data_IF_634762019282
#
_entry.id   IF_634762019282
#
_cell.length_a   1.000
_cell.length_b   1.000
_cell.length_c   1.000
_cell.angle_alpha   90.00
_cell.angle_beta   90.00
_cell.angle_gamma   90.00
#
_symmetry.space_group_name_H-M   'P 1'
#
loop_
_entity.id
_entity.type
_entity.pdbx_description
1 polymer ?
#
# COMPACT_ATOMS: atom_id res chain seq x y z
N UNK A 1 34.83 -74.44 46.91
CA UNK A 1 33.46 -73.83 47.01
C UNK A 1 33.99 -73.00 45.31
N UNK A 2 33.93 -72.75 44.67
CA UNK A 2 33.82 -71.86 43.36
C UNK A 2 33.45 -70.80 43.58
N UNK A 3 33.97 -69.57 43.68
CA UNK A 3 33.23 -68.30 43.35
C UNK A 3 33.93 -67.79 41.90
N UNK A 4 32.29 -67.38 41.07
CA UNK A 4 32.71 -67.19 40.22
C UNK A 4 32.55 -65.41 39.91
N UNK A 5 33.16 -65.29 38.82
CA UNK A 5 32.89 -63.63 38.95
C UNK A 5 31.90 -63.16 37.91
N UNK A 6 31.58 -62.09 38.34
CA UNK A 6 30.59 -60.89 37.52
C UNK A 6 30.79 -59.87 37.38
N UNK A 7 31.84 -59.09 36.29
CA UNK A 7 31.58 -57.58 36.30
C UNK A 7 30.45 -57.45 35.61
N UNK A 8 30.01 -56.42 36.36
CA UNK A 8 28.91 -55.71 35.24
C UNK A 8 29.40 -54.12 34.57
N UNK A 9 29.62 -54.66 33.51
CA UNK A 9 29.44 -53.34 32.63
C UNK A 9 28.69 -52.19 32.25
N UNK A 10 28.77 -51.56 33.11
CA UNK A 10 27.49 -50.23 33.31
C UNK A 10 27.68 -49.76 31.47
N UNK A 11 27.08 -49.46 30.96
CA UNK A 11 27.01 -48.87 29.51
C UNK A 11 26.22 -47.12 30.20
N UNK A 12 26.57 -46.68 30.08
CA UNK A 12 26.32 -44.96 30.51
C UNK A 12 26.23 -44.12 28.86
N UNK A 13 25.14 -44.52 28.31
CA UNK A 13 24.75 -44.01 27.30
C UNK A 13 24.34 -42.43 27.32
N UNK A 14 25.57 -41.31 26.73
CA UNK A 14 25.97 -39.64 27.13
C UNK A 14 24.37 -39.68 25.34
N UNK A 15 23.38 -39.19 26.33
CA UNK A 15 22.37 -38.98 25.61
C UNK A 15 23.14 -37.17 25.41
N UNK A 16 23.54 -36.60 24.02
CA UNK A 16 23.79 -35.44 24.23
C UNK A 16 22.51 -34.37 23.91
N UNK A 17 21.47 -33.62 24.54
CA UNK A 17 21.15 -32.92 23.87
C UNK A 17 21.20 -31.86 23.65
N UNK A 18 21.59 -31.90 22.00
CA UNK A 18 21.94 -30.47 21.67
C UNK A 18 20.49 -29.89 21.35
N UNK A 19 20.11 -28.96 22.48
CA UNK A 19 19.56 -27.69 22.21
C UNK A 19 19.83 -26.68 20.98
N UNK A 20 19.18 -27.21 19.90
CA UNK A 20 18.72 -26.18 18.51
C UNK A 20 18.83 -24.95 19.12
N UNK A 21 19.36 -23.97 18.77
CA UNK A 21 19.46 -22.28 18.95
C UNK A 21 19.11 -22.13 17.17
N UNK A 22 17.48 -22.01 18.09
CA UNK A 22 16.67 -21.52 16.63
C UNK A 22 17.14 -20.03 16.69
N UNK A 23 18.17 -19.22 15.92
CA UNK A 23 17.98 -18.29 15.77
C UNK A 23 17.30 -17.04 15.92
N UNK A 24 16.90 -16.82 16.80
CA UNK A 24 15.61 -15.63 17.03
C UNK A 24 16.51 -14.24 15.47
N UNK A 25 15.20 -14.36 14.81
CA UNK A 25 14.86 -13.68 13.38
C UNK A 25 15.27 -12.34 14.17
N UNK A 26 16.30 -12.11 13.30
CA UNK A 26 16.80 -10.26 13.89
C UNK A 26 15.34 -9.49 13.79
N UNK A 27 15.53 -8.54 14.69
CA UNK A 27 14.41 -7.60 14.53
C UNK A 27 14.09 -6.66 13.29
N UNK A 28 13.05 -6.47 13.07
CA UNK A 28 12.79 -5.60 11.62
C UNK A 28 12.94 -4.33 11.81
N UNK A 29 14.04 -3.90 10.90
CA UNK A 29 14.45 -2.35 10.76
C UNK A 29 13.62 -1.43 9.97
N UNK A 30 13.53 -0.31 10.43
CA UNK A 30 12.50 0.59 9.70
C UNK A 30 13.39 1.71 9.29
N UNK A 31 12.69 1.92 7.65
CA UNK A 31 13.12 2.49 6.48
C UNK A 31 12.32 3.94 6.45
N UNK A 32 13.04 5.11 6.05
CA UNK A 32 11.86 6.19 5.88
C UNK A 32 11.69 6.41 3.99
N UNK A 33 10.82 6.18 3.44
CA UNK A 33 10.59 6.49 1.97
C UNK A 33 9.67 7.61 2.10
N UNK A 34 10.17 8.71 1.33
CA UNK A 34 9.51 10.26 1.20
C UNK A 34 8.86 10.38 0.04
N UNK A 35 8.28 10.71 -0.71
CA UNK A 35 6.99 11.07 -2.26
C UNK A 35 8.26 12.28 -2.25
N UNK A 36 9.39 12.22 -2.91
CA UNK A 36 10.16 12.63 -3.51
C UNK A 36 10.39 12.68 -5.29
N UNK A 37 10.51 13.89 -5.79
CA UNK A 37 10.46 13.46 -7.71
C UNK A 37 11.50 12.30 -8.02
N UNK A 38 12.19 12.00 -7.06
CA UNK A 38 13.24 10.64 -7.01
C UNK A 38 12.57 9.39 -6.67
N UNK A 39 11.70 9.61 -5.85
CA UNK A 39 10.94 8.32 -5.04
C UNK A 39 9.54 7.75 -5.32
N UNK A 40 8.80 8.47 -6.31
CA UNK A 40 7.83 8.28 -6.92
C UNK A 40 7.75 7.57 -8.37
N UNK A 41 6.68 7.36 -8.56
CA UNK A 41 6.42 6.81 -9.85
C UNK A 41 4.85 7.26 -10.45
N UNK A 42 4.79 7.89 -11.08
CA UNK A 42 3.93 8.89 -11.54
C UNK A 42 2.48 8.05 -12.75
N UNK A 43 1.65 7.56 -12.43
CA UNK A 43 0.66 6.93 -13.26
C UNK A 43 0.77 6.07 -13.71
N UNK A 44 1.81 4.62 -12.98
CA UNK A 44 1.96 3.79 -13.82
C UNK A 44 2.53 2.59 -13.01
N UNK A 45 2.56 1.04 -12.33
CA UNK A 45 3.47 -0.04 -12.64
C UNK A 45 4.54 -0.26 -13.56
N UNK A 46 5.78 -0.78 -13.32
CA UNK A 46 6.19 -1.30 -13.62
C UNK A 46 7.61 -1.98 -13.82
N UNK A 47 7.83 -3.26 -14.10
CA UNK A 47 8.95 -4.32 -13.80
C UNK A 47 10.14 -4.35 -13.59
N UNK A 48 10.80 -2.90 -14.99
CA UNK A 48 11.96 -2.57 -14.90
C UNK A 48 12.21 -1.27 -14.22
N UNK A 49 10.86 -0.63 -13.63
CA UNK A 49 11.32 0.57 -12.21
C UNK A 49 12.77 0.59 -11.44
N UNK A 50 13.68 1.49 -12.06
CA UNK A 50 14.36 1.51 -10.54
C UNK A 50 13.88 1.79 -9.02
N UNK A 51 14.12 1.14 -8.79
CA UNK A 51 13.83 0.48 -7.09
C UNK A 51 14.29 2.23 -5.98
N UNK A 52 13.27 2.74 -5.93
CA UNK A 52 13.43 3.66 -4.62
C UNK A 52 14.31 3.19 -3.49
N UNK A 53 13.95 2.41 -3.48
CA UNK A 53 14.60 1.91 -2.10
C UNK A 53 14.73 0.33 -1.57
N UNK A 54 15.63 -0.27 -1.15
CA UNK A 54 15.79 -2.02 -1.65
C UNK A 54 15.27 -2.25 0.55
N UNK A 55 14.98 -2.73 0.95
CA UNK A 55 15.01 -3.18 2.50
C UNK A 55 15.09 -5.11 2.34
N UNK A 56 15.33 -5.49 3.32
CA UNK A 56 15.26 -6.90 3.52
C UNK A 56 13.55 -7.50 3.80
N UNK A 57 13.17 -8.42 3.57
CA UNK A 57 11.87 -9.23 3.82
C UNK A 57 11.92 -9.06 5.19
N UNK A 58 10.62 -9.16 5.83
CA UNK A 58 10.34 -8.16 7.14
C UNK A 58 10.30 -6.89 7.60
N UNK A 59 10.89 -6.29 7.10
CA UNK A 59 11.40 -4.88 7.30
C UNK A 59 9.87 -3.92 7.17
N UNK A 60 10.56 -2.67 8.24
CA UNK A 60 9.44 -2.13 7.86
C UNK A 60 9.39 -0.68 6.70
N UNK A 61 8.82 -0.23 6.49
CA UNK A 61 8.27 1.34 5.93
C UNK A 61 7.43 2.45 6.39
N UNK A 62 8.32 3.47 7.18
CA UNK A 62 7.53 4.56 7.18
C UNK A 62 7.20 5.23 5.92
N UNK A 63 5.95 5.45 5.19
CA UNK A 63 5.87 6.08 3.23
C UNK A 63 4.94 7.28 4.07
N UNK A 64 5.57 7.97 3.14
CA UNK A 64 4.79 9.43 3.04
C UNK A 64 3.86 9.64 1.37
N UNK A 65 2.87 9.73 1.00
CA UNK A 65 2.17 9.52 0.44
C UNK A 65 1.56 10.96 -0.28
N UNK A 66 1.33 11.02 -1.52
CA UNK A 66 0.61 12.59 -1.92
C UNK A 66 -1.16 11.90 -2.77
N UNK A 67 -1.78 13.30 -2.00
CA UNK A 67 -3.18 13.43 -2.74
C UNK A 67 -3.01 13.37 -4.75
N UNK A 68 -3.93 12.67 -5.26
CA UNK A 68 -3.88 12.55 -6.50
C UNK A 68 -4.20 13.80 -7.35
N UNK A 69 -4.19 14.80 -6.78
CA UNK A 69 -4.92 16.33 -7.44
C UNK A 69 -3.28 16.90 -7.93
N UNK A 70 -3.38 18.17 -8.05
CA UNK A 70 -1.92 18.82 -8.53
C UNK A 70 -2.52 20.48 -7.96
N UNK A 71 -1.23 21.14 -7.52
CA UNK A 71 -1.69 22.71 -6.99
C UNK A 71 -2.57 23.40 -7.87
N UNK A 72 -2.77 23.49 -8.82
CA UNK A 72 -3.59 24.48 -9.79
C UNK A 72 -4.95 23.84 -9.70
N UNK A 73 -5.04 22.88 -9.60
CA UNK A 73 -6.59 21.95 -9.29
C UNK A 73 -7.14 22.42 -7.78
N UNK A 74 -6.33 22.39 -6.97
CA UNK A 74 -6.31 22.97 -5.32
C UNK A 74 -6.26 24.31 -5.52
N UNK A 75 -5.71 24.75 -5.35
CA UNK A 75 -5.92 26.04 -5.61
C UNK A 75 -7.00 26.86 -6.29
N UNK A 76 -7.81 26.19 -7.37
CA UNK A 76 -9.24 26.68 -8.13
C UNK A 76 -9.92 26.50 -6.97
N UNK A 77 -9.72 25.08 -5.89
CA UNK A 77 -10.89 24.64 -5.35
C UNK A 77 -10.36 25.35 -4.26
N UNK A 78 -9.69 26.62 -4.27
CA UNK A 78 -9.86 27.42 -3.00
C UNK A 78 -8.72 27.17 -1.73
N UNK A 79 -8.09 25.73 -1.96
CA UNK A 79 -6.67 25.96 -0.45
C UNK A 79 -5.83 26.97 -0.68
N UNK A 80 -5.52 27.51 0.38
CA UNK A 80 -4.34 28.29 0.17
C UNK A 80 -3.15 27.89 0.22
N UNK A 81 -2.38 28.43 -0.92
CA UNK A 81 -1.29 28.00 -1.56
C UNK A 81 0.11 27.76 -0.55
N UNK A 82 -0.37 28.15 0.71
CA UNK A 82 0.64 27.38 2.32
C UNK A 82 -0.14 26.22 2.85
N UNK A 83 -0.80 25.65 2.29
CA UNK A 83 -1.42 24.45 2.57
C UNK A 83 -1.50 23.24 2.05
N UNK A 84 -1.01 24.08 0.64
CA UNK A 84 -0.27 22.73 -0.58
C UNK A 84 0.70 22.20 -0.21
N UNK A 85 1.04 21.08 -0.05
CA UNK A 85 2.50 20.22 0.33
C UNK A 85 3.52 20.50 -0.56
N UNK A 86 4.58 21.36 0.11
CA UNK A 86 5.65 21.23 -1.05
C UNK A 86 6.42 20.15 -1.95
N UNK A 87 6.08 19.26 -1.42
CA UNK A 87 6.80 17.66 -2.20
C UNK A 87 5.81 17.61 -3.54
N UNK A 88 4.46 18.07 -3.03
CA UNK A 88 3.30 17.58 -4.20
C UNK A 88 3.70 18.63 -5.08
N UNK A 89 4.08 20.14 -4.98
CA UNK A 89 4.82 20.98 -6.10
C UNK A 89 6.06 20.71 -6.53
N UNK A 90 6.86 20.00 -6.01
CA UNK A 90 7.98 19.32 -6.49
C UNK A 90 7.73 18.38 -7.41
N UNK A 91 6.81 17.70 -6.77
CA UNK A 91 6.57 16.38 -7.89
C UNK A 91 6.10 16.48 -9.31
N UNK A 92 4.84 17.44 -9.64
CA UNK A 92 4.11 18.08 -10.33
C UNK A 92 4.92 18.71 -11.34
N UNK A 93 6.38 19.99 -10.78
CA UNK A 93 6.97 20.46 -11.45
C UNK A 93 8.18 19.42 -12.39
N UNK A 94 8.54 18.83 -11.56
CA UNK A 94 9.52 17.39 -12.18
C UNK A 94 9.72 16.53 -12.46
N UNK A 95 8.28 15.64 -12.30
CA UNK A 95 7.99 14.61 -13.04
C UNK A 95 7.07 14.94 -14.01
N UNK A 96 7.60 15.04 -15.42
CA UNK A 96 7.04 15.17 -16.67
C UNK A 96 7.41 14.53 -17.70
N UNK A 97 6.96 14.20 -18.84
CA UNK A 97 7.10 13.97 -19.93
C UNK A 97 7.12 12.22 -19.66
N UNK A 98 8.13 11.62 -20.31
CA UNK A 98 8.57 10.18 -20.30
C UNK A 98 8.31 9.72 -19.13
N UNK A 99 8.50 10.66 -17.48
CA UNK A 99 8.79 10.32 -16.36
C UNK A 99 7.30 9.64 -15.89
N UNK A 100 6.25 10.17 -16.14
CA UNK A 100 4.79 9.80 -15.92
C UNK A 100 4.08 8.72 -16.91
N UNK A 101 3.46 7.87 -16.80
CA UNK A 101 2.05 6.94 -17.24
C UNK A 101 1.48 7.77 -17.34
N UNK A 102 0.77 6.84 -18.02
CA UNK A 102 -0.83 6.99 -18.41
C UNK A 102 -1.97 7.01 -17.20
N UNK A 103 -1.65 6.77 -16.38
CA UNK A 103 -2.65 7.35 -14.65
C UNK A 103 -2.57 7.93 -14.23
N UNK A 104 -3.49 8.39 -13.19
CA UNK A 104 -3.60 9.97 -12.41
C UNK A 104 -3.25 9.82 -10.72
N UNK A 105 -2.26 8.46 -10.29
CA UNK A 105 -2.06 8.20 -9.16
C UNK A 105 -0.53 8.97 -8.75
N UNK A 106 0.14 9.46 -7.68
CA UNK A 106 1.16 9.48 -7.40
C UNK A 106 1.73 8.05 -6.27
N UNK A 107 2.60 7.29 -7.17
CA UNK A 107 2.80 6.43 -6.23
C UNK A 107 4.27 6.10 -5.54
N UNK A 108 4.21 6.00 -4.76
CA UNK A 108 5.84 6.52 -3.48
C UNK A 108 6.31 4.29 -3.71
N UNK A 109 7.41 5.05 -4.51
CA UNK A 109 8.10 3.88 -4.67
C UNK A 109 8.77 3.66 -5.87
N UNK A 110 9.28 2.75 -6.87
CA UNK A 110 8.98 0.85 -5.76
C UNK A 110 9.86 0.36 -4.56
N UNK A 111 9.99 0.01 -4.29
CA UNK A 111 10.54 -0.65 -3.39
C UNK A 111 10.86 -1.75 -3.71
N UNK A 112 12.07 -2.49 -3.53
CA UNK A 112 12.37 -3.93 -3.71
C UNK A 112 12.48 -4.83 -2.39
N UNK A 113 12.20 -5.43 -2.49
CA UNK A 113 12.04 -6.77 -1.20
C UNK A 113 13.28 -7.67 -1.68
N UNK A 114 14.46 -7.68 -0.92
CA UNK A 114 15.41 -8.65 -1.21
C UNK A 114 14.64 -10.42 -0.85
N UNK A 115 14.75 -11.23 -1.99
CA UNK A 115 14.34 -12.65 -1.83
C UNK A 115 13.05 -12.63 -2.51
N UNK A 116 11.91 -11.66 -2.88
CA UNK A 116 10.59 -11.85 -3.42
C UNK A 116 11.15 -12.35 -5.33
N UNK A 117 10.43 -13.47 -5.19
CA UNK A 117 10.76 -13.79 -6.83
C UNK A 117 9.66 -13.78 -7.73
N UNK A 118 9.41 -14.18 -8.83
CA UNK A 118 7.54 -14.73 -9.18
C UNK A 118 7.47 -16.11 -8.75
N UNK A 119 5.85 -15.91 -8.12
CA UNK A 119 5.59 -17.00 -7.62
C UNK A 119 5.64 -17.08 -6.24
N UNK A 120 5.93 -16.14 -5.72
CA UNK A 120 6.28 -15.90 -4.38
C UNK A 120 4.46 -14.74 -4.47
N UNK A 121 4.23 -14.36 -2.67
CA UNK A 121 3.74 -13.54 -2.58
C UNK A 121 4.43 -12.15 -1.47
N UNK A 122 4.13 -11.34 -1.58
CA UNK A 122 4.32 -10.05 -0.99
C UNK A 122 3.14 -10.15 -0.09
N UNK A 123 3.19 -9.74 1.77
CA UNK A 123 2.55 -9.75 2.73
C UNK A 123 2.90 -8.20 3.18
N UNK A 124 1.55 -7.53 2.69
CA UNK A 124 1.85 -6.17 3.07
C UNK A 124 0.64 -5.58 4.71
N UNK A 125 1.73 -5.78 5.86
CA UNK A 125 1.06 -5.49 6.79
C UNK A 125 0.87 -4.12 7.01
N UNK A 126 -0.18 -3.71 7.55
CA UNK A 126 -0.36 -1.93 7.49
C UNK A 126 -0.61 -2.14 8.87
N UNK A 127 0.56 -1.81 9.94
CA UNK A 127 0.69 -1.12 11.10
C UNK A 127 0.00 0.30 12.16
N UNK A 128 0.26 1.19 10.95
CA UNK A 128 -0.71 2.39 11.24
C UNK A 128 -0.86 2.82 10.24
N UNK A 129 -1.23 4.01 9.68
CA UNK A 129 -2.17 5.03 9.05
C UNK A 129 -2.65 6.66 9.57
N UNK A 130 -1.54 7.56 9.51
CA UNK A 130 -1.84 9.02 10.02
C UNK A 130 -2.13 9.88 8.76
N UNK A 131 -2.72 11.00 9.29
CA UNK A 131 -3.18 12.28 8.25
C UNK A 131 -2.64 13.25 7.97
N UNK A 132 -1.52 13.47 7.08
CA UNK A 132 -0.27 14.53 7.75
C UNK A 132 -0.87 15.77 7.22
N UNK A 133 -1.97 15.65 6.52
CA UNK A 133 -2.48 16.78 6.29
C UNK A 133 -4.23 17.21 6.63
N UNK A 134 -4.78 18.50 7.00
CA UNK A 134 -5.79 19.02 7.28
C UNK A 134 -7.42 18.80 6.49
N UNK A 135 -6.99 18.90 5.38
CA UNK A 135 -8.08 18.96 4.32
C UNK A 135 -7.90 17.16 3.77
N UNK A 136 -8.96 17.01 2.83
CA UNK A 136 -9.10 16.57 1.92
C UNK A 136 -10.01 16.82 0.59
N UNK A 137 -10.13 16.40 -0.97
CA UNK A 137 -10.97 17.12 -1.40
C UNK A 137 -11.62 15.65 -2.15
N UNK A 138 -12.90 16.00 -2.17
CA UNK A 138 -13.92 14.79 -3.58
C UNK A 138 -14.01 15.92 -4.67
N UNK A 139 -14.16 15.07 -5.86
CA UNK A 139 -14.55 15.59 -7.40
C UNK A 139 -15.42 14.80 -7.36
N UNK A 140 -16.52 14.78 -8.72
CA UNK A 140 -17.40 14.31 -8.74
C UNK A 140 -17.67 14.07 -10.13
N UNK A 141 -16.82 13.09 -11.27
CA UNK A 141 -16.65 12.78 -12.16
C UNK A 141 -16.96 11.33 -12.63
N UNK A 142 -17.77 10.58 -11.71
CA UNK A 142 -17.71 9.03 -11.96
C UNK A 142 -18.85 8.73 -12.61
N UNK A 143 -19.65 7.17 -12.44
CA UNK A 143 -20.30 6.17 -13.12
C UNK A 143 -21.60 7.46 -13.05
N UNK A 144 -22.26 8.04 -12.02
CA UNK A 144 -23.46 8.86 -11.95
C UNK A 144 -23.64 9.91 -12.23
N UNK A 145 -22.93 10.48 -13.41
CA UNK A 145 -22.54 12.03 -13.34
C UNK A 145 -23.83 12.89 -13.12
N UNK A 146 -25.06 12.41 -13.63
CA UNK A 146 -26.40 12.90 -12.91
C UNK A 146 -26.80 13.83 -11.82
N UNK A 147 -26.04 13.12 -10.77
CA UNK A 147 -25.56 13.07 -9.42
C UNK A 147 -24.57 14.55 -8.93
N UNK A 148 -23.68 14.62 -10.13
CA UNK A 148 -22.61 15.69 -9.61
C UNK A 148 -23.39 17.36 -10.48
N UNK A 149 -23.04 18.38 -9.55
CA UNK A 149 -22.85 19.51 -10.39
C UNK A 149 -21.39 19.73 -11.06
N UNK A 150 -22.05 20.25 -12.64
CA UNK A 150 -21.30 20.95 -13.33
C UNK A 150 -20.86 21.60 -13.51
N UNK A 151 -19.39 21.87 -13.73
CA UNK A 151 -18.70 22.39 -13.58
C UNK A 151 -17.78 23.03 -12.52
N UNK A 152 -18.53 22.72 -11.37
CA UNK A 152 -17.90 22.85 -9.81
C UNK A 152 -16.35 22.43 -9.66
N UNK A 153 -15.67 23.26 -9.03
CA UNK A 153 -14.28 22.60 -8.69
C UNK A 153 -14.71 21.39 -7.84
N UNK A 154 -13.58 20.43 -7.48
CA UNK A 154 -13.72 19.62 -6.21
C UNK A 154 -13.89 20.24 -4.67
N UNK A 155 -14.85 19.37 -3.98
CA UNK A 155 -15.22 19.91 -2.81
C UNK A 155 -13.99 19.65 -1.71
N UNK A 156 -13.34 20.65 -1.04
CA UNK A 156 -12.54 20.74 0.40
C UNK A 156 -13.02 20.48 1.25
N UNK A 157 -12.54 19.30 2.02
CA UNK A 157 -13.14 18.71 3.09
C UNK A 157 -11.94 19.11 4.15
N UNK A 158 -12.45 19.52 5.35
CA UNK A 158 -11.26 19.49 6.31
C UNK A 158 -11.69 18.58 7.36
N UNK A 159 -11.00 17.97 7.47
CA UNK A 159 -10.30 16.48 8.47
C UNK A 159 -10.30 17.04 9.94
N UNK A 160 -11.25 16.67 10.81
CA UNK A 160 -11.15 16.87 12.20
C UNK A 160 -10.15 15.33 12.76
N UNK A 161 -9.02 15.47 12.65
CA UNK A 161 -8.20 14.21 12.96
C UNK A 161 -7.98 14.40 14.78
N UNK A 162 -8.58 14.85 15.40
CA UNK A 162 -8.58 14.48 16.91
C UNK A 162 -10.17 14.04 16.91
N UNK A 163 -11.22 14.27 16.25
CA UNK A 163 -12.53 13.07 16.19
C UNK A 163 -12.70 12.39 14.99
N UNK A 164 -11.32 12.47 14.10
CA UNK A 164 -11.60 11.36 12.58
C UNK A 164 -12.90 11.63 12.70
N UNK A 165 -13.10 12.98 12.25
CA UNK A 165 -14.66 13.27 11.14
C UNK A 165 -14.72 14.14 10.54
N UNK A 166 -15.42 14.29 9.04
CA UNK A 166 -15.26 15.35 8.52
C UNK A 166 -16.84 15.75 8.51
N UNK A 167 -17.41 17.23 8.00
CA UNK A 167 -18.27 17.63 8.17
C UNK A 167 -18.85 17.58 6.61
N UNK A 168 -19.17 16.79 5.94
CA UNK A 168 -19.69 17.13 4.12
C UNK A 168 -20.52 18.41 3.87
N UNK A 169 -21.49 18.33 4.75
CA UNK A 169 -22.77 19.39 4.74
C UNK A 169 -23.38 19.66 6.19
N UNK A 170 -24.01 20.66 6.46
CA UNK A 170 -24.39 21.00 7.49
C UNK A 170 -25.72 19.55 8.44
N UNK A 171 -24.81 19.39 9.14
CA UNK A 171 -25.41 18.53 10.12
C UNK A 171 -25.01 16.84 9.42
N UNK A 172 -24.23 16.25 8.37
CA UNK A 172 -24.00 15.55 7.80
C UNK A 172 -22.29 15.27 8.10
N UNK A 173 -21.61 14.65 9.08
CA UNK A 173 -20.56 13.90 9.71
C UNK A 173 -20.15 12.80 9.20
N UNK A 174 -19.70 13.08 8.03
CA UNK A 174 -18.63 11.43 7.38
C UNK A 174 -17.26 10.67 8.48
N UNK A 175 -17.27 9.32 9.10
CA UNK A 175 -16.62 9.37 10.01
C UNK A 175 -15.13 8.97 8.99
N UNK A 176 -13.84 9.16 9.61
CA UNK A 176 -12.60 8.78 8.91
C UNK A 176 -11.96 7.79 9.49
N UNK A 177 -11.50 7.00 8.38
CA UNK A 177 -11.17 5.73 8.27
C UNK A 177 -9.95 5.42 7.79
N UNK A 178 -9.21 5.86 7.70
CA UNK A 178 -8.30 6.24 6.53
C UNK A 178 -7.27 4.67 5.79
N UNK A 179 -7.24 4.86 4.75
CA UNK A 179 -6.68 3.89 3.85
C UNK A 179 -6.15 4.07 2.48
N UNK A 180 -4.88 3.28 2.19
CA UNK A 180 -4.82 3.68 0.61
C UNK A 180 -5.23 2.73 -0.36
N UNK A 181 -6.20 3.46 -1.51
CA UNK A 181 -6.53 2.81 -2.44
C UNK A 181 -5.85 2.29 -3.48
N UNK A 182 -4.61 2.85 -3.70
CA UNK A 182 -3.70 2.39 -4.46
C UNK A 182 -2.38 1.34 -3.68
N UNK A 183 -2.41 -0.07 -3.82
CA UNK A 183 -1.00 -0.49 -3.33
C UNK A 183 -1.37 -1.64 -4.20
N UNK A 184 0.47 -1.64 -4.60
CA UNK A 184 0.72 -2.60 -5.48
C UNK A 184 1.77 -3.29 -5.50
N UNK A 185 2.23 -4.41 -6.73
CA UNK A 185 3.62 -4.76 -6.98
C UNK A 185 4.05 -4.36 -8.58
N UNK A 186 5.03 -4.79 -9.02
CA UNK A 186 5.21 -4.11 -10.68
C UNK A 186 4.59 -5.69 -11.16
N UNK A 187 3.85 -5.31 -12.39
CA UNK A 187 3.36 -6.48 -13.26
C UNK A 187 4.34 -7.47 -14.14
N UNK A 188 4.07 -8.33 -14.63
CA UNK A 188 4.83 -9.11 -15.08
C UNK A 188 5.65 -8.54 -16.76
N UNK A 189 7.08 -8.79 -16.53
CA UNK A 189 7.55 -8.09 -17.40
C UNK A 189 7.31 -7.74 -19.12
N UNK A 190 6.37 -8.71 -19.49
CA UNK A 190 5.30 -8.91 -21.15
C UNK A 190 4.86 -7.98 -21.12
N UNK A 191 4.00 -7.36 -19.97
CA UNK A 191 3.13 -6.24 -19.74
C UNK A 191 3.81 -5.17 -20.02
N UNK A 192 4.98 -4.64 -20.09
CA UNK A 192 5.66 -3.24 -20.04
C UNK A 192 4.84 -2.20 -18.84
N UNK A 193 4.86 -1.44 -19.03
CA UNK A 193 4.51 -0.31 -18.00
C UNK A 193 2.92 -0.14 -18.17
N UNK A 194 2.16 -0.45 -17.08
CA UNK A 194 0.87 -0.88 -17.01
C UNK A 194 0.49 0.36 -16.11
N UNK A 195 -0.73 0.95 -16.42
CA UNK A 195 -1.20 2.67 -15.92
C UNK A 195 -1.75 2.28 -14.44
N UNK A 196 -1.50 3.39 -13.63
CA UNK A 196 -1.89 2.99 -12.41
C UNK A 196 -3.74 3.35 -12.59
N UNK A 197 -4.23 2.68 -13.45
CA UNK A 197 -5.72 3.02 -13.64
C UNK A 197 -6.00 1.62 -14.57
N UNK A 198 -6.25 0.55 -14.62
CA UNK A 198 -7.48 -0.08 -13.23
C UNK A 198 -6.42 -0.85 -12.19
N UNK A 199 -7.40 -1.03 -11.29
CA UNK A 199 -6.45 -2.36 -10.71
C UNK A 199 -6.31 -3.51 -11.51
N UNK A 200 -5.77 -4.71 -11.03
CA UNK A 200 -5.60 -6.23 -11.47
C UNK A 200 -4.66 -6.95 -10.68
N UNK A 201 -4.10 -7.82 -11.19
CA UNK A 201 -3.38 -9.52 -10.98
C UNK A 201 -2.25 -8.82 -9.69
N UNK A 202 -1.60 -7.48 -10.03
CA UNK A 202 -0.52 -6.77 -9.42
C UNK A 202 -1.12 -5.86 -8.57
N UNK A 203 -2.57 -6.01 -8.08
CA UNK A 203 -3.29 -4.92 -7.18
C UNK A 203 -3.05 -4.02 -7.36
N UNK A 204 -2.78 -3.03 -7.13
CA UNK A 204 -2.56 -1.40 -7.03
C UNK A 204 -4.07 -0.81 -7.24
N UNK A 205 -4.46 0.44 -8.10
CA UNK A 205 -6.35 0.97 -7.55
C UNK A 205 -6.90 0.12 -6.91
N UNK A 206 -7.04 -0.75 -5.87
CA UNK A 206 -8.01 -1.54 -5.76
C UNK A 206 -9.34 -1.18 -4.93
N UNK A 207 -8.95 0.23 -4.24
CA UNK A 207 -10.46 1.22 -3.36
C UNK A 207 -10.68 0.30 -2.37
N UNK A 208 -10.36 -0.37 -1.91
CA UNK A 208 -10.74 -1.44 -0.72
C UNK A 208 -10.17 -0.78 0.64
N UNK A 209 -11.76 -0.42 0.66
CA UNK A 209 -12.15 0.46 2.43
C UNK A 209 -11.51 -0.27 3.32
N UNK A 210 -11.55 -1.68 3.11
CA UNK A 210 -11.46 -2.69 4.44
C UNK A 210 -9.85 -2.59 4.75
N UNK A 211 -8.97 -1.82 4.01
CA UNK A 211 -7.46 -2.26 4.17
C UNK A 211 -7.10 -0.99 4.76
N UNK A 212 -7.11 -1.16 6.00
CA UNK A 212 -7.04 -0.02 7.16
C UNK A 212 -6.00 -1.11 8.07
N UNK A 213 -5.61 -0.38 8.94
CA UNK A 213 -4.56 -0.01 10.17
C UNK A 213 -4.89 -1.45 10.72
N UNK A 214 -4.20 -2.56 10.89
CA UNK A 214 -4.42 -3.42 11.52
C UNK A 214 -4.67 -4.97 10.47
N UNK A 215 -5.52 -4.58 8.92
CA UNK A 215 -5.47 -5.16 8.01
C UNK A 215 -3.71 -5.63 7.08
N UNK A 216 -4.13 -6.61 6.85
CA UNK A 216 -2.91 -7.78 5.87
C UNK A 216 -3.31 -7.63 4.45
N UNK A 217 -2.71 -7.25 3.21
CA UNK A 217 -2.67 -7.34 1.95
C UNK A 217 -2.22 -8.37 1.76
N UNK A 218 -1.89 -9.52 0.76
CA UNK A 218 -1.35 -10.48 0.27
C UNK A 218 -1.33 -10.03 -1.29
N UNK A 219 0.03 -9.90 -2.18
CA UNK A 219 -0.08 -9.39 -3.24
C UNK A 219 1.07 -10.66 -4.06
N UNK A 220 0.50 -11.01 -5.16
CA UNK A 220 1.22 -12.21 -6.25
C UNK A 220 2.50 -11.33 -6.82
N UNK A 221 3.89 -11.79 -6.56
CA UNK A 221 4.62 -11.44 -7.23
C UNK A 221 4.98 -11.98 -8.74
N UNK A 222 5.50 -11.02 -9.41
CA UNK A 222 5.47 -11.14 -10.71
C UNK A 222 6.91 -10.49 -11.02
N UNK A 223 7.41 -9.76 -10.20
CA UNK A 223 9.10 -8.93 -10.71
C UNK A 223 9.71 -9.31 -9.84
N UNK A 224 10.74 -9.65 -9.55
CA UNK A 224 12.36 -9.87 -8.76
C UNK A 224 11.94 -8.65 -8.24
N UNK A 225 12.10 -8.76 -6.44
CA UNK A 225 12.27 -7.92 -5.14
C UNK A 225 10.89 -7.07 -5.30
N UNK A 226 9.45 -7.85 -6.07
CA UNK A 226 8.17 -7.26 -6.01
C UNK A 226 8.13 -5.74 -6.83
N UNK A 227 8.76 -4.93 -6.05
CA UNK A 227 8.72 -3.54 -6.53
C UNK A 227 7.39 -2.90 -5.94
N UNK A 228 7.38 -2.64 -4.71
CA UNK A 228 6.27 -2.37 -4.17
C UNK A 228 6.18 -0.98 -4.41
N UNK A 229 4.73 -0.25 -4.43
CA UNK A 229 4.25 1.08 -4.48
C UNK A 229 3.20 1.65 -3.78
N UNK A 230 3.35 2.46 -3.36
CA UNK A 230 1.61 3.08 -2.70
C UNK A 230 1.85 4.05 -2.86
N UNK A 231 0.03 4.65 -2.79
CA UNK A 231 -0.54 6.16 -2.97
C UNK A 231 -2.34 6.25 -2.84
N UNK A 232 -2.63 7.26 -3.36
CA UNK A 232 -3.81 7.36 -3.44
C UNK A 232 -4.39 7.40 -1.90
N UNK A 233 -4.19 8.28 -1.32
CA UNK A 233 -4.33 8.22 0.24
C UNK A 233 -5.94 8.66 0.61
N UNK A 234 -7.06 7.56 0.87
CA UNK A 234 -8.82 8.01 1.49
C UNK A 234 -8.51 8.48 2.93
N UNK A 235 -9.19 9.28 3.16
CA UNK A 235 -9.54 9.59 4.25
C UNK A 235 -10.79 9.04 4.75
N UNK A 236 -11.99 9.02 3.60
CA UNK A 236 -13.08 7.77 3.77
C UNK A 236 -13.67 7.47 2.47
N UNK A 237 -14.11 6.36 2.08
CA UNK A 237 -15.07 6.03 1.63
C UNK A 237 -15.94 5.01 0.82
N UNK A 238 -16.90 5.24 0.09
CA UNK A 238 -18.26 4.37 0.71
C UNK A 238 -17.81 3.02 -0.62
N UNK A 239 -18.07 2.20 -0.94
CA UNK A 239 -18.33 1.02 -1.82
C UNK A 239 -18.79 1.80 -2.92
N UNK A 240 -17.75 0.79 -3.68
CA UNK A 240 -17.86 1.42 -5.31
C UNK A 240 -16.98 2.91 -5.77
N UNK A 241 -17.00 3.71 -5.04
CA UNK A 241 -16.65 4.78 -5.49
C UNK A 241 -17.20 5.22 -6.01
N UNK A 242 -18.74 5.85 -6.25
CA UNK A 242 -19.50 6.05 -7.03
C UNK A 242 -19.40 7.14 -8.06
N UNK A 243 -18.80 8.12 -7.90
CA UNK A 243 -18.29 9.45 -7.84
C UNK A 243 -17.08 9.72 -8.18
N UNK A 244 -16.68 8.51 -8.56
CA UNK A 244 -15.13 8.25 -9.01
C UNK A 244 -13.77 8.33 -8.30
N UNK A 245 -14.16 9.54 -7.29
CA UNK A 245 -13.01 10.10 -6.04
C UNK A 245 -13.74 9.50 -4.50
N UNK A 246 -13.11 9.56 -3.46
CA UNK A 246 -13.02 9.04 -2.00
C UNK A 246 -13.00 10.75 -1.48
N UNK A 247 -12.89 10.93 -0.21
CA UNK A 247 -12.32 11.69 0.51
C UNK A 247 -10.59 11.71 0.29
N UNK A 248 -10.01 12.23 -1.28
CA UNK A 248 -8.51 11.98 -1.22
C UNK A 248 -7.84 13.11 -0.59
N UNK A 249 -6.97 12.62 0.00
CA UNK A 249 -5.65 13.15 0.95
C UNK A 249 -4.20 12.14 1.19
N UNK A 250 -3.74 13.09 1.54
CA UNK A 250 -2.44 12.68 1.58
C UNK A 250 -2.31 11.82 2.39
N UNK A 251 -1.47 10.85 2.94
CA UNK A 251 -1.41 9.73 3.94
C UNK A 251 0.24 9.94 4.71
N UNK A 252 0.57 9.20 5.84
CA UNK A 252 1.66 8.57 6.01
C UNK A 252 1.37 7.18 6.72
N UNK A 253 2.11 6.34 5.97
CA UNK A 253 1.98 4.99 6.35
C UNK A 253 3.13 4.20 6.94
N UNK A 254 2.73 3.18 8.25
CA UNK A 254 3.74 2.25 8.77
C UNK A 254 3.38 0.80 8.05
N UNK A 255 4.15 0.75 7.06
CA UNK A 255 4.34 -0.56 6.76
C UNK A 255 4.90 -2.21 7.00
N UNK A 256 5.07 -3.13 7.43
CA UNK A 256 6.26 -4.62 6.92
C UNK A 256 5.31 -5.17 5.79
N UNK A 257 6.43 -5.17 5.00
CA UNK A 257 6.69 -5.99 3.69
C UNK A 257 7.37 -7.49 3.80
N UNK A 258 6.93 -8.59 4.15
CA UNK A 258 6.90 -9.61 3.87
C UNK A 258 7.11 -10.37 2.74
N UNK A 259 8.41 -11.37 2.61
CA UNK A 259 7.75 -12.13 1.18
C UNK A 259 7.42 -13.66 1.94
N UNK A 260 6.32 -13.49 0.72
CA UNK A 260 5.46 -15.58 1.42
C UNK A 260 6.42 -16.15 0.11
N UNK A 261 7.33 -17.09 0.70
CA UNK A 261 7.97 -18.03 -0.69
C UNK A 261 6.76 -19.36 -0.64
N UNK A 262 6.25 -19.27 -2.10
CA UNK A 262 5.83 -20.37 -2.69
C UNK A 262 4.39 -20.15 -2.43
N UNK A 263 3.91 -18.92 -1.49
CA UNK A 263 2.67 -18.61 -1.54
C UNK A 263 1.87 -18.03 -3.16
N UNK A 264 1.47 -19.26 -4.03
CA UNK A 264 0.80 -19.02 -5.29
C UNK A 264 -0.20 -18.73 -5.06
N UNK A 265 -0.48 -17.08 -5.46
CA UNK A 265 -1.98 -16.78 -5.71
C UNK A 265 -2.38 -16.54 -7.16
N UNK A 266 -3.52 -15.93 -7.58
CA UNK A 266 -3.65 -16.06 -8.63
C UNK A 266 -4.54 -14.06 -8.93
N UNK A 267 -4.75 -13.99 -7.85
CA UNK A 267 -5.06 -12.83 -7.33
C UNK A 267 -5.04 -11.70 -5.66
N UNK A 268 -5.15 -10.52 -5.45
CA UNK A 268 -4.69 -10.08 -4.20
C UNK A 268 -5.68 -10.52 -3.46
N UNK A 269 -5.19 -10.96 -2.00
CA UNK A 269 -6.32 -11.19 -0.93
C UNK A 269 -5.90 -10.71 0.40
N UNK A 270 -7.03 -10.11 0.94
CA UNK A 270 -6.62 -9.61 2.60
C UNK A 270 -7.53 -10.30 3.59
N UNK A 271 -6.79 -9.75 4.66
CA UNK A 271 -7.12 -10.02 6.37
C UNK A 271 -6.86 -9.30 7.07
N UNK A 272 -8.20 -8.83 7.26
CA UNK A 272 -8.66 -7.89 8.65
C UNK A 272 -8.90 -8.77 10.15
N UNK A 273 -8.81 -8.26 11.40
CA UNK A 273 -9.29 -8.50 12.22
C UNK A 273 -10.92 -9.53 12.41
N UNK A 274 -11.33 -9.98 11.70
CA UNK A 274 -12.54 -10.26 11.12
C UNK A 274 -12.84 -10.88 10.10
N UNK A 275 -12.63 -11.03 9.15
CA UNK A 275 -12.76 -11.40 7.34
C UNK A 275 -11.82 -11.94 6.93
N UNK A 276 -11.55 -12.68 6.18
CA UNK A 276 -10.58 -13.19 5.25
C UNK A 276 -11.36 -12.41 3.97
N UNK A 277 -10.69 -11.77 2.88
CA UNK A 277 -11.31 -10.71 1.82
C UNK A 277 -10.46 -11.24 0.77
N UNK A 278 -11.35 -12.29 -0.84
CA UNK A 278 -10.73 -12.55 -1.95
C UNK A 278 -11.37 -11.25 -2.64
N UNK A 279 -10.18 -10.89 -3.12
CA UNK A 279 -10.46 -9.46 -4.10
C UNK A 279 -10.07 -10.44 -6.36
N UNK A 280 -11.27 -9.94 -7.00
CA UNK A 280 -10.74 -10.25 -8.72
C UNK A 280 -11.46 -8.93 -9.33
N UNK A 281 -10.70 -8.91 -10.26
CA UNK A 281 -10.74 -7.59 -10.98
C UNK A 281 -11.29 -7.76 -12.60
N UNK A 282 -12.28 -7.38 -12.79
CA UNK A 282 -12.97 -7.22 -14.05
C UNK A 282 -13.82 -6.03 -14.24
N UNK A 283 -13.30 -5.56 -15.72
CA UNK A 283 -14.48 -4.44 -15.95
C UNK A 283 -15.69 -4.67 -16.14
N UNK A 284 -16.37 -5.72 -15.98
CA UNK A 284 -17.83 -6.12 -16.12
C UNK A 284 -17.70 -6.60 -14.35
N UNK A 285 -18.54 -6.05 -13.67
CA UNK A 285 -19.28 -6.33 -12.02
C UNK A 285 -19.42 -7.60 -11.81
N UNK A 286 -20.23 -8.39 -12.75
CA UNK A 286 -20.78 -9.49 -13.22
C UNK A 286 -19.72 -10.65 -13.07
N UNK A 287 -18.31 -10.74 -13.70
CA UNK A 287 -17.59 -11.39 -14.10
C UNK A 287 -16.54 -11.77 -12.78
#
# INVERSE_FOLDING_TARGET
>A
MKRFAVALTSCASLAALTASLAGQAPAPRTHRLEATPATVAVGYYWSEAKPALRIASGDIIDVDTLLTNNPTGLARAGVPDDKIQALLKSVVAEVTGDRRGPGGHILTGPVYVEGAQPGDALEVKVLSIDLPIDYGYNGCSGFVPENCERGTPSKILTLDRARMTSEFAPGIVIPLKPFFGSMGVAPAPELGRVSSNPPGRHAGNMDNKELVAGSTLYIPVFASGALFEIGDGHAAQGDGEVDQTAIETSLRGRLQLTVRKGMALNFPRAETATDYISMAFDPDLTK
#
